data_IF_441817869400
#
_entry.id   IF_441817869400
#
_cell.length_a   1.000
_cell.length_b   1.000
_cell.length_c   1.000
_cell.angle_alpha   90.00
_cell.angle_beta   90.00
_cell.angle_gamma   90.00
#
_symmetry.space_group_name_H-M   'P 1'
#
loop_
_entity.id
_entity.type
_entity.pdbx_description
1 polymer ?
#
# COMPACT_ATOMS: atom_id res chain seq x y z
N UNK A 1 -3.47 18.13 -1.20
CA UNK A 1 -3.20 16.94 -0.30
C UNK A 1 -2.18 15.73 -0.91
N UNK A 2 -1.66 15.72 -0.31
CA UNK A 2 -0.89 14.17 -1.68
C UNK A 2 -1.99 12.94 -0.98
N UNK A 3 -1.72 11.98 -2.77
CA UNK A 3 -2.28 11.03 -2.31
C UNK A 3 -1.58 9.93 -1.37
N UNK A 4 -2.53 8.89 -1.05
CA UNK A 4 -2.17 8.10 0.12
C UNK A 4 -2.40 6.43 -0.21
N UNK A 5 -1.59 5.69 0.09
CA UNK A 5 -1.04 4.60 -0.41
C UNK A 5 -1.62 3.32 0.79
N UNK A 6 -2.36 3.26 0.79
CA UNK A 6 -2.37 1.86 2.16
C UNK A 6 -2.11 0.91 2.12
N UNK A 7 -1.19 0.53 2.77
CA UNK A 7 -0.69 -1.56 3.02
C UNK A 7 -2.17 -2.19 3.47
N UNK A 8 -1.36 -3.19 2.75
CA UNK A 8 -2.22 -4.48 3.39
C UNK A 8 -2.77 -4.48 4.72
N UNK A 9 -1.65 -4.44 5.55
CA UNK A 9 -1.66 -4.60 6.84
C UNK A 9 -2.80 -3.40 7.74
N UNK A 10 -2.43 -2.24 7.06
CA UNK A 10 -3.58 -1.33 6.93
C UNK A 10 -5.24 -1.48 6.92
N UNK A 11 -4.83 -1.64 5.99
CA UNK A 11 -6.49 -2.44 5.02
C UNK A 11 -7.12 -3.15 6.56
N UNK A 12 -6.51 -3.91 6.59
CA UNK A 12 -7.16 -5.02 7.19
C UNK A 12 -7.62 -4.69 8.61
N UNK A 13 -6.59 -3.73 9.30
CA UNK A 13 -7.05 -2.75 10.80
C UNK A 13 -7.83 -2.78 10.35
N UNK A 14 -8.30 -1.60 9.35
CA UNK A 14 -9.85 -0.94 9.39
C UNK A 14 -10.71 -1.38 9.24
N UNK A 15 -10.41 -2.79 7.98
CA UNK A 15 -11.74 -3.62 7.53
C UNK A 15 -12.38 -4.20 9.30
N UNK A 16 -11.40 -4.39 10.19
CA UNK A 16 -11.63 -5.32 11.43
C UNK A 16 -12.18 -3.90 12.37
N UNK A 17 -12.43 -2.65 11.89
CA UNK A 17 -13.06 -1.44 12.68
C UNK A 17 -12.22 -1.12 13.64
N UNK A 18 -10.66 -1.26 13.29
CA UNK A 18 -9.60 -0.92 14.08
C UNK A 18 -8.92 0.33 13.04
N UNK A 19 -7.65 0.33 13.14
CA UNK A 19 -6.27 1.16 12.24
C UNK A 19 -6.80 2.51 12.62
N UNK A 20 -6.39 3.14 11.65
CA UNK A 20 -6.54 4.80 11.46
C UNK A 20 -7.82 5.18 10.15
N UNK A 21 -9.05 5.25 11.13
CA UNK A 21 -10.40 6.11 10.00
C UNK A 21 -10.18 7.37 9.57
N UNK A 22 -9.21 7.86 10.67
CA UNK A 22 -9.26 9.21 10.83
C UNK A 22 -8.48 9.57 8.98
N UNK A 23 -7.77 8.42 8.76
CA UNK A 23 -6.66 9.18 7.89
C UNK A 23 -7.21 8.18 6.38
N UNK A 24 -8.11 7.24 6.90
CA UNK A 24 -8.65 6.53 4.91
C UNK A 24 -9.86 6.98 5.06
N UNK A 25 -10.63 7.18 5.58
CA UNK A 25 -12.24 7.33 5.41
C UNK A 25 -12.03 9.20 4.55
N UNK A 26 -11.02 10.16 4.90
CA UNK A 26 -11.03 11.76 4.67
C UNK A 26 -9.91 10.98 2.80
N UNK A 27 -9.73 9.97 3.12
CA UNK A 27 -8.69 9.83 1.56
C UNK A 27 -9.78 8.92 0.50
N UNK A 28 -10.97 7.98 1.15
CA UNK A 28 -11.36 7.91 -0.11
C UNK A 28 -12.65 8.68 -0.27
N UNK A 29 -12.93 10.20 0.19
CA UNK A 29 -13.87 10.72 0.29
C UNK A 29 -13.11 11.98 -0.90
N UNK A 30 -12.26 11.68 -0.83
CA UNK A 30 -11.36 12.79 -1.71
C UNK A 30 -11.05 12.24 -2.58
N UNK A 31 -11.29 11.15 -3.10
CA UNK A 31 -10.59 10.43 -4.16
C UNK A 31 -8.70 10.13 -4.49
N UNK A 32 -8.08 10.00 -2.72
CA UNK A 32 -6.65 10.31 -2.62
C UNK A 32 -6.31 8.63 -2.47
N UNK A 33 -7.11 7.66 -2.16
CA UNK A 33 -6.60 6.56 -2.22
C UNK A 33 -6.15 5.45 -2.93
N UNK A 34 -5.05 5.35 -2.96
CA UNK A 34 -4.52 4.81 -3.88
C UNK A 34 -3.87 3.27 -3.72
N UNK A 35 -4.38 2.12 -5.08
CA UNK A 35 -4.76 0.69 -3.99
C UNK A 35 -3.53 0.42 -4.80
N UNK A 36 -2.52 -0.58 -5.00
CA UNK A 36 -1.28 -0.81 -5.62
C UNK A 36 -1.70 -2.16 -5.65
N UNK A 37 -1.64 -2.76 -7.04
CA UNK A 37 -2.35 -3.94 -7.43
C UNK A 37 -2.28 -5.46 -6.47
N UNK A 38 -0.90 -5.35 -6.01
CA UNK A 38 -0.83 -6.55 -4.91
C UNK A 38 -1.30 -6.46 -3.77
N UNK A 39 -1.63 -5.33 -2.93
CA UNK A 39 -2.76 -4.96 -2.31
C UNK A 39 -4.35 -5.55 -2.31
N UNK A 40 -4.44 -5.39 -3.67
CA UNK A 40 -6.54 -5.84 -4.19
C UNK A 40 -5.98 -7.04 -3.98
N UNK A 41 -4.97 -7.96 -4.68
CA UNK A 41 -4.66 -9.41 -4.57
C UNK A 41 -4.83 -9.79 -2.91
N UNK A 42 -3.75 -9.46 -2.71
CA UNK A 42 -3.40 -9.95 -1.03
C UNK A 42 -4.85 -9.60 -0.08
N UNK A 43 -5.61 -8.37 -0.49
CA UNK A 43 -7.15 -8.68 0.24
C UNK A 43 -8.08 -9.45 -0.33
N UNK A 44 -8.08 -9.76 -1.36
CA UNK A 44 -8.74 -10.92 -2.00
C UNK A 44 -8.72 -12.20 -1.79
N UNK A 45 -7.29 -12.39 -1.51
CA UNK A 45 -7.36 -13.90 -1.23
C UNK A 45 -7.43 -13.99 0.44
N UNK A 46 -7.51 -13.62 1.12
CA UNK A 46 -8.32 -13.69 2.60
C UNK A 46 -9.30 -14.62 2.68
N UNK A 47 -9.50 -15.36 3.60
CA UNK A 47 -11.00 -15.62 3.70
C UNK A 47 -11.83 -15.49 4.01
N UNK A 48 -12.92 -15.23 3.51
CA UNK A 48 -14.37 -14.35 3.90
C UNK A 48 -15.64 -15.03 3.53
N UNK A 49 -16.64 -15.09 3.83
CA UNK A 49 -17.87 -15.12 3.28
C UNK A 49 -18.17 -14.13 1.79
N UNK A 50 -19.23 -14.96 1.14
CA UNK A 50 -19.42 -13.58 0.05
C UNK A 50 -20.08 -12.72 0.45
N UNK A 51 -20.46 -12.48 1.40
CA UNK A 51 -21.22 -10.89 2.07
C UNK A 51 -20.17 -9.97 2.04
N UNK A 52 -19.26 -10.77 3.23
CA UNK A 52 -17.52 -9.89 3.18
C UNK A 52 -16.94 -9.51 2.04
N UNK A 53 -17.06 -10.46 1.05
CA UNK A 53 -16.11 -10.15 -0.29
C UNK A 53 -17.05 -9.30 -1.17
N UNK A 54 -18.38 -9.21 -1.16
CA UNK A 54 -19.29 -8.13 -1.91
C UNK A 54 -18.80 -6.90 -1.40
N UNK A 55 -18.72 -6.53 0.22
CA UNK A 55 -18.89 -5.36 0.84
C UNK A 55 -17.11 -5.30 0.09
N UNK A 56 -16.09 -6.23 0.77
CA UNK A 56 -14.96 -5.58 0.18
C UNK A 56 -14.74 -5.23 -1.26
N UNK A 57 -15.09 -5.96 -2.18
CA UNK A 57 -15.74 -5.24 -3.98
C UNK A 57 -15.75 -3.54 -4.06
N UNK A 58 -16.93 -3.83 -3.32
CA UNK A 58 -17.78 -2.38 -3.19
C UNK A 58 -16.69 -1.54 -2.49
N UNK A 59 -16.05 -1.45 -2.05
CA UNK A 59 -15.05 -1.12 -1.33
C UNK A 59 -13.84 -0.52 -2.17
N UNK A 60 -13.25 -1.69 -2.54
CA UNK A 60 -12.13 -1.50 -3.94
C UNK A 60 -12.66 -0.73 -4.85
N UNK A 61 -13.97 -1.11 -5.20
CA UNK A 61 -14.65 0.18 -6.13
C UNK A 61 -14.53 1.73 -6.23
N UNK A 62 -13.99 2.14 -5.20
CA UNK A 62 -13.97 3.20 -4.54
C UNK A 62 -12.53 4.17 -4.17
N UNK A 63 -11.83 2.88 -4.66
CA UNK A 63 -10.46 2.95 -4.21
C UNK A 63 -9.49 2.97 -5.99
N UNK A 64 -8.75 4.33 -6.40
CA UNK A 64 -8.29 4.02 -7.11
C UNK A 64 -7.44 3.52 -7.59
N UNK A 65 -7.27 2.23 -8.26
CA UNK A 65 -6.38 1.29 -8.70
C UNK A 65 -5.32 1.44 -9.63
N UNK A 66 -3.87 1.73 -8.88
CA UNK A 66 -2.62 1.80 -9.58
C UNK A 66 -2.28 0.61 -10.84
N UNK A 67 -1.64 1.89 -11.90
CA UNK A 67 -1.01 0.24 -13.16
C UNK A 67 0.21 0.65 -12.69
N UNK A 68 0.62 -0.71 -12.68
CA UNK A 68 1.89 -1.54 -11.97
C UNK A 68 2.53 -1.78 -13.93
N UNK A 69 3.06 -1.23 -15.19
CA UNK A 69 3.78 -1.38 -15.98
C UNK A 69 4.84 -2.10 -15.81
N UNK A 70 5.72 -2.03 -17.11
CA UNK A 70 6.93 -2.71 -16.70
C UNK A 70 8.05 -1.84 -16.01
N UNK A 71 7.94 -1.00 -16.46
CA UNK A 71 9.21 0.11 -16.06
C UNK A 71 9.15 0.44 -14.30
N UNK A 72 7.77 -0.11 -14.01
CA UNK A 72 7.49 0.21 -12.27
C UNK A 72 8.39 -1.01 -11.81
N UNK A 73 7.77 -2.07 -12.36
CA UNK A 73 8.61 -3.70 -11.96
C UNK A 73 10.11 -3.48 -11.82
N UNK A 74 10.70 -2.77 -12.85
CA UNK A 74 12.34 -2.21 -13.08
C UNK A 74 12.34 -1.84 -11.80
N UNK A 75 12.04 -0.72 -11.22
CA UNK A 75 12.48 0.51 -10.37
C UNK A 75 12.14 -0.60 -9.31
N UNK A 76 11.14 -1.78 -8.70
CA UNK A 76 10.95 -2.31 -7.76
C UNK A 76 12.15 -3.33 -7.54
N UNK A 77 12.86 -3.97 -8.83
CA UNK A 77 13.96 -4.52 -8.66
C UNK A 77 15.13 -3.64 -7.90
N UNK A 78 15.49 -2.36 -8.57
CA UNK A 78 16.35 -1.62 -8.33
C UNK A 78 16.08 -1.39 -7.11
N UNK A 79 15.03 -0.86 -6.30
CA UNK A 79 14.55 -0.70 -5.38
C UNK A 79 15.32 -2.16 -3.90
N UNK A 80 14.66 -3.02 -4.28
CA UNK A 80 14.88 -4.21 -3.88
C UNK A 80 16.32 -4.33 -3.79
N UNK A 81 17.16 -4.37 -4.76
CA UNK A 81 18.76 -4.29 -4.54
C UNK A 81 19.48 -3.25 -3.62
N UNK A 82 19.00 -1.78 -4.47
CA UNK A 82 20.03 -0.81 -3.34
C UNK A 82 19.88 -0.99 -1.84
N UNK A 83 18.51 -1.11 -1.37
CA UNK A 83 18.14 -1.93 -0.42
C UNK A 83 19.05 -2.86 0.36
N UNK A 84 19.14 -3.81 -0.05
CA UNK A 84 20.28 -4.96 -0.14
C UNK A 84 21.28 -4.91 0.09
N UNK A 85 21.70 -3.98 -0.31
CA UNK A 85 23.10 -3.04 -0.26
C UNK A 85 23.84 -2.56 0.98
N UNK A 86 22.51 -2.19 1.50
CA UNK A 86 22.41 -1.87 3.05
C UNK A 86 22.21 -2.36 3.86
N UNK A 87 22.16 -3.83 3.59
CA UNK A 87 21.71 -5.14 4.36
C UNK A 87 20.38 -4.99 4.91
N UNK A 88 19.80 -4.25 4.16
CA UNK A 88 17.84 -4.95 4.07
C UNK A 88 17.25 -5.35 3.40
N UNK A 89 16.56 -6.76 3.31
CA UNK A 89 16.37 -7.34 2.54
C UNK A 89 14.79 -7.62 2.77
N UNK A 90 14.04 -6.96 1.24
CA UNK A 90 12.28 -6.52 1.59
C UNK A 90 11.89 -7.95 0.24
N UNK A 91 10.57 -8.12 0.98
CA UNK A 91 10.05 -9.01 -0.38
C UNK A 91 9.59 -7.87 -1.30
N UNK A 92 9.37 -8.61 -2.59
CA UNK A 92 8.83 -8.19 -3.80
C UNK A 92 7.42 -7.24 -3.49
N UNK A 93 6.46 -7.56 -2.98
CA UNK A 93 5.19 -7.50 -2.73
C UNK A 93 5.66 -6.17 -1.66
N UNK A 94 6.41 -5.85 -0.37
CA UNK A 94 6.73 -4.92 -0.04
C UNK A 94 7.49 -3.61 -0.76
N UNK A 95 8.53 -4.41 -1.84
CA UNK A 95 8.95 -3.48 -2.51
C UNK A 95 8.07 -2.83 -3.04
N UNK A 96 7.01 -3.36 -3.76
CA UNK A 96 5.92 -2.87 -5.19
C UNK A 96 5.46 -1.38 -4.16
N UNK A 97 4.89 -1.48 -2.95
CA UNK A 97 3.98 -1.12 -2.40
C UNK A 97 4.66 0.47 -2.03
N UNK A 98 5.88 0.51 -1.73
CA UNK A 98 6.96 1.49 -1.30
C UNK A 98 7.13 2.07 -2.59
N UNK A 99 7.38 1.73 -3.68
CA UNK A 99 7.72 1.84 -5.06
C UNK A 99 6.16 2.86 -5.50
N UNK A 100 4.99 2.15 -5.36
CA UNK A 100 4.00 2.80 -5.89
C UNK A 100 3.86 4.13 -5.02
N UNK A 101 4.54 4.28 -3.74
CA UNK A 101 4.46 5.19 -2.83
C UNK A 101 5.06 6.65 -3.44
N UNK A 102 6.31 6.15 -4.15
CA UNK A 102 7.95 7.00 -4.60
C UNK A 102 7.42 7.61 -5.91
N UNK A 103 6.63 6.38 -6.90
CA UNK A 103 6.42 7.08 -7.83
C UNK A 103 5.51 7.57 -7.99
N UNK A 104 4.83 8.38 -7.29
CA UNK A 104 3.25 9.19 -6.99
C UNK A 104 3.73 10.45 -6.32
N UNK A 105 4.64 10.47 -5.46
CA UNK A 105 4.99 11.29 -4.22
C UNK A 105 3.89 11.09 -3.31
N UNK A 106 3.31 10.09 -3.47
CA UNK A 106 2.56 10.15 -2.26
C UNK A 106 2.57 9.40 -1.40
N UNK A 107 2.09 9.93 0.33
CA UNK A 107 2.31 9.38 1.07
C UNK A 107 2.01 7.91 1.72
N UNK A 108 2.26 7.00 2.49
CA UNK A 108 2.27 5.91 2.83
C UNK A 108 1.64 5.38 4.32
N UNK A 109 0.44 4.53 4.33
CA UNK A 109 -0.28 4.32 5.80
C UNK A 109 0.04 2.70 5.30
N UNK A 110 0.73 2.25 7.16
CA UNK A 110 0.87 0.82 6.89
C UNK A 110 1.38 0.83 8.65
N UNK A 111 0.85 -0.50 8.60
CA UNK A 111 1.22 -1.19 10.57
C UNK A 111 2.23 -1.65 10.49
N UNK A 112 3.06 -2.13 9.10
CA UNK A 112 4.49 -2.97 8.70
C UNK A 112 5.63 -2.64 8.96
N UNK A 113 6.75 -2.40 10.26
CA UNK A 113 7.54 -1.95 10.79
C UNK A 113 8.58 -2.13 9.68
N UNK A 114 8.43 -3.14 8.21
CA UNK A 114 9.61 -3.08 7.30
C UNK A 114 9.51 -1.51 6.38
N UNK A 115 7.95 -0.88 6.42
CA UNK A 115 8.25 0.20 5.92
C UNK A 115 9.06 1.76 6.44
N UNK A 116 9.14 1.50 7.69
CA UNK A 116 9.89 2.13 8.79
C UNK A 116 11.47 2.33 8.29
N UNK A 117 11.95 0.93 8.24
CA UNK A 117 13.22 0.63 7.97
C UNK A 117 13.42 0.91 6.54
N UNK A 118 12.62 0.94 5.60
CA UNK A 118 12.78 1.38 3.89
C UNK A 118 12.94 3.06 4.19
N UNK A 119 12.17 3.34 4.99
CA UNK A 119 11.74 5.02 5.07
C UNK A 119 13.25 5.34 5.55
N UNK A 120 13.89 4.83 5.87
CA UNK A 120 15.49 5.39 6.68
C UNK A 120 16.66 5.03 5.49
N UNK A 121 16.51 4.67 4.41
CA UNK A 121 16.89 4.35 3.32
C UNK A 121 16.55 5.26 2.07
N UNK A 122 15.42 5.57 1.60
CA UNK A 122 14.75 6.17 0.59
C UNK A 122 13.98 7.05 1.11
N UNK A 123 13.52 7.74 0.15
CA UNK A 123 12.21 8.93 0.48
C UNK A 123 11.02 8.74 0.58
N UNK A 124 10.62 7.69 1.10
CA UNK A 124 9.09 7.37 1.40
C UNK A 124 8.95 8.18 3.12
N UNK A 125 7.38 8.61 2.73
CA UNK A 125 6.89 8.97 3.69
C UNK A 125 5.56 8.55 4.48
N UNK A 126 5.58 7.91 5.52
CA UNK A 126 4.99 7.23 5.63
C UNK A 126 4.08 8.40 7.18
N UNK A 127 2.95 8.21 7.26
CA UNK A 127 1.92 8.77 7.42
C UNK A 127 1.19 8.16 9.21
N UNK A 128 0.76 9.07 10.17
CA UNK A 128 0.14 7.98 11.31
C UNK A 128 -0.99 8.71 12.17
#
# INVERSE_FOLDING_TARGET
>A
MNGLVIDTSAWVSYLAGGGKPELVEPALEDDRALLPPVVAAELLSGKMSPRQRRALMALLDDVILLQADQEHWYRVGDLRAALAAHGLVVSTPDAHVAQCALDLGADLLTEDAIFSRMASEVPLRLVR
#
